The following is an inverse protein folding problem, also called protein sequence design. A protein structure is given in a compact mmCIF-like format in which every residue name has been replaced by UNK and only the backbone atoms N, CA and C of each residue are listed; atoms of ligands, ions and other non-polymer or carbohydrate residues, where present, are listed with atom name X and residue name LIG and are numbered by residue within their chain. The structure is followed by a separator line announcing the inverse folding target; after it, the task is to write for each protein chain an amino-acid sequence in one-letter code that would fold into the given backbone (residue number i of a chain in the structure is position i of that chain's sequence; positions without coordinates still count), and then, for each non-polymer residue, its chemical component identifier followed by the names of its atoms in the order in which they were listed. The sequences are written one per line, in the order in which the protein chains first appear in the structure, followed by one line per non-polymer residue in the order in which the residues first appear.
data_IF_400552440951
#
_entry.id   IF_400552440951
#
_cell.length_a   1.000
_cell.length_b   1.000
_cell.length_c   1.000
_cell.angle_alpha   90.00
_cell.angle_beta   90.00
_cell.angle_gamma   90.00
#
_symmetry.space_group_name_H-M   'P 1'
#
loop_
_entity.id
_entity.type
_entity.pdbx_description
1 polymer ?
#
# COMPACT_ATOMS: atom_id res chain seq x y z
N UNK A 1 35.83 14.89 -34.26
CA UNK A 1 34.38 14.27 -34.38
C UNK A 1 33.77 13.53 -34.10
N UNK A 2 33.54 13.86 -32.63
CA UNK A 2 32.94 13.51 -31.10
C UNK A 2 31.97 12.59 -30.93
N UNK A 3 32.47 11.05 -30.92
CA UNK A 3 31.76 10.15 -30.67
C UNK A 3 31.11 10.56 -29.85
N UNK A 4 29.27 10.29 -30.12
CA UNK A 4 28.38 10.39 -29.05
C UNK A 4 28.67 10.15 -27.38
N UNK A 5 29.36 10.71 -26.50
CA UNK A 5 29.33 10.53 -25.14
C UNK A 5 27.48 9.23 -24.84
N UNK A 6 27.86 8.12 -24.60
CA UNK A 6 26.77 7.25 -24.16
C UNK A 6 26.47 7.93 -22.66
N UNK A 7 25.58 8.17 -22.87
CA UNK A 7 24.92 8.39 -21.14
C UNK A 7 25.28 7.42 -20.14
N UNK A 8 26.44 7.10 -19.77
CA UNK A 8 27.04 6.18 -19.12
C UNK A 8 25.92 5.87 -18.33
N UNK A 9 25.08 4.87 -18.25
CA UNK A 9 23.94 4.70 -17.49
C UNK A 9 24.40 4.60 -15.72
N UNK A 10 24.05 5.80 -14.81
CA UNK A 10 24.50 5.93 -14.19
C UNK A 10 23.85 4.93 -12.79
N UNK A 11 24.19 4.00 -12.48
CA UNK A 11 23.75 3.22 -11.36
C UNK A 11 23.80 3.66 -10.02
N UNK A 12 23.38 5.01 -10.11
CA UNK A 12 22.96 5.76 -8.14
C UNK A 12 22.75 4.56 -6.90
N UNK A 13 22.06 3.57 -7.36
CA UNK A 13 21.63 2.21 -6.61
C UNK A 13 23.11 1.18 -6.50
N UNK A 14 24.05 1.26 -6.83
CA UNK A 14 25.06 0.03 -7.10
C UNK A 14 26.21 0.73 -5.77
N UNK A 15 26.09 2.38 -5.47
CA UNK A 15 27.13 3.32 -4.76
C UNK A 15 26.13 3.36 -3.44
N UNK A 16 24.86 3.04 -2.93
CA UNK A 16 24.57 3.60 -2.29
C UNK A 16 23.82 2.00 -1.39
N UNK A 17 23.98 1.08 -2.06
CA UNK A 17 23.45 -0.41 -1.46
C UNK A 17 22.12 -0.98 -1.77
N UNK A 18 21.36 -0.22 -2.66
CA UNK A 18 20.04 -0.58 -2.55
C UNK A 18 19.75 -0.90 -3.88
N UNK A 19 20.81 -1.28 -4.67
CA UNK A 19 21.11 -2.29 -6.23
C UNK A 19 21.41 -3.55 -5.65
N UNK A 20 20.23 -4.28 -5.99
CA UNK A 20 20.60 -6.00 -6.05
C UNK A 20 19.98 -6.69 -7.44
N UNK A 21 20.45 -8.35 -7.66
CA UNK A 21 19.69 -8.56 -8.99
C UNK A 21 18.55 -8.25 -9.62
N UNK A 22 17.24 -7.77 -8.54
CA UNK A 22 16.07 -7.90 -8.81
C UNK A 22 15.57 -6.44 -8.38
N UNK A 23 16.26 -5.41 -8.03
CA UNK A 23 16.11 -4.30 -8.03
C UNK A 23 17.18 -3.14 -8.16
N UNK A 24 16.94 -2.66 -9.41
CA UNK A 24 17.33 -1.34 -9.94
C UNK A 24 17.01 -0.06 -9.36
N UNK A 25 16.49 0.45 -8.71
CA UNK A 25 15.92 1.32 -7.74
C UNK A 25 15.34 1.24 -6.57
N UNK A 26 15.85 1.77 -5.48
CA UNK A 26 14.89 2.37 -4.63
C UNK A 26 13.18 2.28 -4.71
N UNK A 27 12.49 2.78 -5.43
CA UNK A 27 11.20 2.64 -5.95
C UNK A 27 10.75 0.99 -6.24
N UNK A 28 11.88 0.62 -7.06
CA UNK A 28 11.43 -1.10 -7.06
C UNK A 28 11.60 -1.82 -5.98
N UNK A 29 12.55 -1.93 -5.23
CA UNK A 29 12.61 -2.41 -3.22
C UNK A 29 11.56 -1.92 -2.62
N UNK A 30 11.39 -0.86 -2.78
CA UNK A 30 10.04 -0.61 -1.68
C UNK A 30 8.69 -1.02 -2.79
N UNK A 31 8.46 -1.13 -3.78
CA UNK A 31 7.64 -1.41 -4.50
C UNK A 31 7.15 -3.22 -4.16
N UNK A 32 7.96 -3.76 -4.17
CA UNK A 32 8.32 -5.06 -4.11
C UNK A 32 7.40 -5.73 -2.06
N UNK A 33 7.79 -4.82 -1.75
CA UNK A 33 7.36 -4.69 -0.08
C UNK A 33 5.99 -4.04 -0.17
N UNK A 34 5.68 -3.42 -0.54
CA UNK A 34 4.50 -2.39 -0.44
C UNK A 34 3.24 -3.29 -0.62
N UNK A 35 3.18 -3.81 -2.21
CA UNK A 35 1.93 -4.54 -2.58
C UNK A 35 1.32 -5.59 -1.99
N UNK A 36 2.40 -6.68 -1.43
CA UNK A 36 1.93 -7.39 -0.19
C UNK A 36 1.04 -6.75 0.78
N UNK A 37 2.07 -6.06 1.10
CA UNK A 37 1.22 -5.47 2.39
C UNK A 37 0.08 -4.84 2.38
N UNK A 38 -0.36 -4.25 1.45
CA UNK A 38 -1.57 -4.02 0.98
C UNK A 38 -2.43 -4.76 0.80
N UNK A 39 -2.39 -5.94 0.00
CA UNK A 39 -3.08 -7.18 0.05
C UNK A 39 -3.38 -7.74 1.26
N UNK A 40 -2.63 -8.26 2.17
CA UNK A 40 -2.66 -8.91 3.14
C UNK A 40 -3.65 -7.71 4.20
N UNK A 41 -3.69 -6.25 4.05
CA UNK A 41 -4.04 -5.29 4.74
C UNK A 41 -5.48 -4.86 4.94
N UNK A 42 -6.21 -4.80 3.00
CA UNK A 42 -7.06 -5.21 3.07
C UNK A 42 -8.18 -6.35 3.37
N UNK A 43 -7.59 -7.56 2.86
CA UNK A 43 -7.51 -8.49 3.65
C UNK A 43 -8.48 -8.24 5.17
N UNK A 44 -7.09 -8.02 6.19
CA UNK A 44 -7.26 -8.19 7.44
C UNK A 44 -8.62 -6.86 7.73
N UNK A 45 -8.93 -6.10 7.08
CA UNK A 45 -10.10 -4.72 7.34
C UNK A 45 -11.01 -5.39 6.89
N UNK A 46 -11.34 -6.59 5.30
CA UNK A 46 -12.67 -7.13 5.22
C UNK A 46 -12.84 -7.90 6.72
N UNK A 47 -11.91 -9.04 7.21
CA UNK A 47 -12.31 -10.07 8.43
C UNK A 47 -13.06 -8.97 9.21
N UNK A 48 -11.85 -7.62 9.88
CA UNK A 48 -12.53 -7.66 11.06
C UNK A 48 -13.56 -6.61 11.01
N UNK A 49 -14.14 -6.13 9.75
CA UNK A 49 -15.54 -5.63 9.73
C UNK A 49 -16.49 -7.01 9.65
N UNK A 50 -16.22 -7.70 8.89
CA UNK A 50 -17.25 -8.99 9.15
C UNK A 50 -17.24 -9.20 10.73
N UNK A 51 -16.13 -9.43 11.36
CA UNK A 51 -16.68 -9.40 12.69
C UNK A 51 -17.19 -9.20 13.93
N UNK A 52 -17.31 -7.49 13.25
CA UNK A 52 -17.95 -6.39 13.96
C UNK A 52 -19.50 -6.52 13.45
N UNK A 53 -19.63 -6.69 12.32
CA UNK A 53 -21.10 -7.16 11.85
C UNK A 53 -21.34 -8.19 12.57
N UNK A 54 -20.64 -9.71 12.40
CA UNK A 54 -21.40 -10.86 13.36
C UNK A 54 -21.64 -9.89 14.32
N UNK A 55 -21.00 -9.67 15.10
CA UNK A 55 -20.58 -9.22 16.54
C UNK A 55 -21.87 -8.76 16.89
N UNK A 56 -22.37 -7.27 15.99
CA UNK A 56 -23.51 -6.24 16.17
C UNK A 56 -24.99 -7.76 15.87
N UNK A 57 -24.80 -8.39 15.24
CA UNK A 57 -25.63 -9.53 14.78
C UNK A 57 -26.09 -10.62 15.40
N UNK A 58 -25.44 -10.94 17.07
CA UNK A 58 -25.52 -11.31 18.16
C UNK A 58 -25.51 -10.67 19.12
N UNK A 59 -25.62 -9.80 19.51
CA UNK A 59 -25.44 -8.69 20.48
C UNK A 59 -26.82 -8.88 20.68
N UNK A 60 -28.33 -9.54 20.21
CA UNK A 60 -29.45 -9.73 20.95
C UNK A 60 -30.38 -8.43 21.45
N UNK A 61 -29.67 -7.36 21.43
CA UNK A 61 -30.64 -6.06 21.81
C UNK A 61 -29.46 -5.89 23.79
N UNK A 62 -28.38 -6.48 23.79
CA UNK A 62 -27.64 -6.00 24.83
C UNK A 62 -26.91 -4.94 24.35
N UNK A 63 -27.39 -3.75 25.20
CA UNK A 63 -26.20 -2.01 25.17
C UNK A 63 -25.08 -2.19 24.71
N UNK A 64 -24.42 -3.04 25.83
CA UNK A 64 -23.11 -3.07 25.75
C UNK A 64 -22.27 -3.74 24.79
N UNK A 65 -22.69 -4.46 24.22
CA UNK A 65 -22.33 -5.75 22.89
C UNK A 65 -22.81 -5.03 21.63
N UNK A 66 -24.11 -4.67 21.60
CA UNK A 66 -24.54 -3.26 20.23
C UNK A 66 -22.93 -2.17 20.51
N UNK A 67 -22.93 -1.63 21.34
CA UNK A 67 -22.14 -0.44 21.44
C UNK A 67 -20.55 -0.83 20.51
N UNK A 68 -20.14 -2.26 21.72
CA UNK A 68 -19.14 -2.69 21.12
C UNK A 68 -18.71 -3.01 20.02
N UNK A 69 -19.60 -3.57 19.23
CA UNK A 69 -19.75 -4.10 18.06
C UNK A 69 -19.48 -2.80 17.40
N UNK A 70 -20.46 -2.12 17.52
CA UNK A 70 -20.45 -0.41 16.75
C UNK A 70 -19.24 0.25 16.52
N UNK A 71 -18.74 0.10 17.21
CA UNK A 71 -17.12 0.56 17.74
C UNK A 71 -15.96 -0.37 16.88
N UNK A 72 -15.94 -1.60 16.92
CA UNK A 72 -15.48 -2.68 16.08
C UNK A 72 -15.25 -2.15 14.62
N UNK A 73 -16.81 -1.77 14.15
CA UNK A 73 -17.58 -1.53 12.38
C UNK A 73 -16.57 -0.31 11.95
N UNK A 74 -16.98 0.81 13.09
CA UNK A 74 -15.87 1.89 13.27
C UNK A 74 -14.73 2.05 12.80
N UNK A 75 -14.06 1.32 13.66
CA UNK A 75 -12.28 1.08 13.14
C UNK A 75 -12.53 0.22 12.24
N UNK A 76 -12.94 -0.50 11.44
CA UNK A 76 -12.67 -1.68 10.21
C UNK A 76 -13.16 0.18 9.63
N UNK A 77 -13.74 0.65 9.10
CA UNK A 77 -14.45 1.92 8.28
C UNK A 77 -13.34 2.74 7.84
N UNK A 78 -13.01 3.26 9.39
CA UNK A 78 -11.54 4.27 9.56
C UNK A 78 -10.05 3.43 8.64
N UNK A 79 -9.98 2.21 8.88
CA UNK A 79 -8.86 1.19 8.73
C UNK A 79 -8.84 1.07 6.81
N UNK A 80 -10.00 1.22 6.54
CA UNK A 80 -11.00 1.06 5.06
C UNK A 80 -10.42 2.51 4.15
N UNK A 81 -10.60 3.92 4.90
CA UNK A 81 -10.41 4.78 4.49
C UNK A 81 -8.84 5.65 4.19
N UNK A 82 -8.25 5.08 5.65
CA UNK A 82 -6.88 4.93 5.39
C UNK A 82 -6.02 4.24 4.76
N UNK A 83 -6.33 3.29 4.11
CA UNK A 83 -5.72 2.39 3.09
C UNK A 83 -6.69 2.67 1.88
N UNK A 84 -7.51 3.30 1.39
CA UNK A 84 -7.95 4.06 0.08
C UNK A 84 -6.90 5.11 -0.05
N UNK A 85 -7.04 5.97 1.06
CA UNK A 85 -6.05 7.46 1.22
C UNK A 85 -5.05 7.48 0.84
N UNK A 86 -4.28 6.05 1.39
CA UNK A 86 -2.87 5.54 1.38
C UNK A 86 -2.32 5.07 -0.52
N UNK A 87 -3.84 4.57 -0.98
CA UNK A 87 -3.50 4.13 -2.47
C UNK A 87 -3.59 5.75 -3.25
N UNK A 88 -4.24 6.42 -2.94
CA UNK A 88 -4.21 7.65 -4.04
C UNK A 88 -3.18 7.98 -3.67
N UNK A 89 -2.60 8.54 -2.81
CA UNK A 89 -1.37 9.02 -2.13
C UNK A 89 -0.57 8.84 -3.36
N UNK A 90 -0.25 7.46 -2.86
CA UNK A 90 0.91 6.13 -3.30
C UNK A 90 0.76 6.56 -5.20
N UNK A 91 -0.72 6.22 -5.63
CA UNK A 91 -1.05 6.31 -7.06
C UNK A 91 -0.77 7.86 -7.85
N UNK A 92 -1.34 8.54 -7.21
CA UNK A 92 -1.92 9.96 -7.52
C UNK A 92 -0.19 10.81 -7.32
N UNK A 93 -0.34 10.93 -6.29
CA UNK A 93 0.77 11.99 -6.33
C UNK A 93 2.25 11.62 -6.53
N UNK A 94 2.55 10.42 -5.99
CA UNK A 94 3.86 9.58 -6.56
C UNK A 94 4.13 10.14 -8.64
N UNK A 95 3.15 9.61 -8.78
CA UNK A 95 3.28 9.23 -10.27
C UNK A 95 2.93 10.76 -11.30
N UNK A 96 1.94 11.38 -10.96
CA UNK A 96 1.93 12.43 -11.27
C UNK A 96 2.29 14.20 -11.57
N UNK A 97 3.17 14.26 -9.30
CA UNK A 97 3.71 15.04 -9.30
C UNK A 97 5.13 15.06 -9.58
N UNK A 98 5.56 13.87 -9.24
CA UNK A 98 7.24 13.21 -8.46
C UNK A 98 7.80 12.45 -10.30
N UNK A 99 7.24 12.52 -10.78
CA UNK A 99 7.14 11.38 -12.32
C UNK A 99 8.09 9.96 -11.79
N UNK A 100 7.74 9.82 -10.39
CA UNK A 100 8.45 8.46 -10.17
C UNK A 100 7.67 7.43 -10.95
N UNK A 101 8.25 6.87 -11.63
CA UNK A 101 7.96 5.73 -12.74
C UNK A 101 8.24 4.08 -12.09
N UNK A 102 9.03 3.91 -11.40
CA UNK A 102 9.69 2.81 -10.84
C UNK A 102 8.49 2.65 -9.68
N UNK A 103 8.13 3.30 -9.03
CA UNK A 103 7.33 2.62 -7.35
C UNK A 103 5.51 2.17 -8.23
N UNK A 104 5.86 1.02 -7.91
CA UNK A 104 4.51 0.56 -8.63
C UNK A 104 3.37 -0.50 -7.69
N UNK A 105 2.54 0.02 -7.23
CA UNK A 105 1.58 -0.98 -6.76
C UNK A 105 0.79 -1.57 -6.69
N UNK A 106 0.53 -2.01 -8.00
CA UNK A 106 0.53 -2.80 -8.52
C UNK A 106 1.02 -3.51 -9.82
N UNK A 107 1.85 -4.20 -9.79
CA UNK A 107 2.54 -4.35 -11.09
C UNK A 107 1.22 -4.40 -12.71
N UNK A 108 1.83 -3.54 -13.34
CA UNK A 108 1.31 -3.67 -14.41
C UNK A 108 2.08 -4.56 -15.52
N UNK A 109 1.07 -5.49 -15.80
CA UNK A 109 1.12 -6.32 -16.84
C UNK A 109 1.12 -5.74 -18.52
#
# INVERSE_FOLDING_TARGET
MKEPVLLAEVKIGDYFGFSGPNYTSLGQATSQLVGPIFSIATFVVILYFLLGSFKYMKAGGNKEDVESARMMILHAIIGFIILMFAFLILQFVLSNLFEVTDFQLISKA
#
